data_IF_716785209482
#
_entry.id   IF_716785209482
#
_cell.length_a   1.000
_cell.length_b   1.000
_cell.length_c   1.000
_cell.angle_alpha   90.00
_cell.angle_beta   90.00
_cell.angle_gamma   90.00
#
_symmetry.space_group_name_H-M   'P 1'
#
loop_
_entity.id
_entity.type
_entity.pdbx_description
1 polymer ?
#
# COMPACT_ATOMS: atom_id res chain seq x y z
N UNK A 1 16.88 26.20 -11.85
CA UNK A 1 17.45 25.92 -10.77
C UNK A 1 16.48 24.16 -10.30
N UNK A 2 17.40 23.00 -10.80
CA UNK A 2 16.82 21.86 -10.20
C UNK A 2 15.39 21.62 -9.35
N UNK A 3 14.94 21.44 -8.77
CA UNK A 3 14.26 20.79 -8.00
C UNK A 3 15.06 19.49 -7.48
N UNK A 4 14.94 19.22 -6.17
CA UNK A 4 15.47 17.36 -6.10
C UNK A 4 14.79 17.24 -4.55
N UNK A 5 14.01 15.87 -4.69
CA UNK A 5 13.18 15.40 -3.91
C UNK A 5 13.82 13.59 -3.66
N UNK A 6 12.93 13.31 -2.40
CA UNK A 6 12.62 11.66 -2.52
C UNK A 6 11.02 11.51 -2.48
N UNK A 7 10.99 10.46 -3.50
CA UNK A 7 9.65 9.91 -3.05
C UNK A 7 9.59 8.71 -2.37
N UNK A 8 8.99 8.07 -1.44
CA UNK A 8 8.43 6.92 -1.00
C UNK A 8 6.91 6.85 -0.27
N UNK A 9 6.37 5.77 -0.26
CA UNK A 9 4.95 5.80 0.17
C UNK A 9 5.37 3.88 0.74
N UNK A 10 3.94 3.88 1.14
CA UNK A 10 3.24 2.39 1.73
C UNK A 10 4.20 1.72 3.06
N UNK A 11 4.70 2.67 4.34
CA UNK A 11 5.35 2.33 5.20
C UNK A 11 4.76 1.50 5.80
N UNK A 12 3.34 1.44 6.08
CA UNK A 12 2.31 0.50 7.41
C UNK A 12 3.68 -0.04 8.38
N UNK A 13 3.81 0.97 9.14
CA UNK A 13 4.55 1.19 10.13
C UNK A 13 3.19 0.79 11.42
N UNK A 14 4.12 -0.08 12.44
CA UNK A 14 2.78 -1.01 13.04
C UNK A 14 2.49 -2.44 12.59
N UNK A 15 2.70 -2.57 11.30
CA UNK A 15 2.48 -3.80 10.38
C UNK A 15 2.82 -5.00 11.27
N UNK A 16 2.18 -6.25 10.66
CA UNK A 16 2.36 -7.54 12.04
C UNK A 16 2.31 -8.57 10.63
N UNK A 17 3.59 -8.98 10.28
CA UNK A 17 3.74 -10.21 9.23
C UNK A 17 3.92 -11.59 9.76
N UNK A 18 2.58 -12.60 9.64
CA UNK A 18 1.99 -13.75 10.34
C UNK A 18 2.37 -13.45 11.77
N UNK A 19 1.82 -12.36 12.60
CA UNK A 19 1.78 -12.01 14.03
C UNK A 19 3.44 -11.86 14.79
N UNK A 20 4.08 -11.79 13.70
CA UNK A 20 5.46 -10.91 13.95
C UNK A 20 5.28 -9.69 14.10
N UNK A 21 5.99 -8.79 14.76
CA UNK A 21 6.05 -7.57 14.94
C UNK A 21 7.05 -7.26 13.82
N UNK A 22 7.07 -6.14 12.90
CA UNK A 22 7.94 -5.46 12.37
C UNK A 22 8.64 -4.40 12.47
N UNK A 23 8.59 -3.93 13.79
CA UNK A 23 9.62 -2.40 14.65
C UNK A 23 10.78 -2.46 14.24
N UNK A 24 11.26 -4.01 14.38
CA UNK A 24 13.29 -3.38 13.79
C UNK A 24 13.00 -3.28 12.45
N UNK A 25 12.22 -3.82 11.15
CA UNK A 25 12.54 -3.20 9.93
C UNK A 25 12.10 -2.52 9.50
N UNK A 26 10.69 -1.87 10.26
CA UNK A 26 10.87 -0.24 10.03
C UNK A 26 11.71 0.54 10.40
N UNK A 27 12.72 0.26 11.61
CA UNK A 27 13.53 1.31 12.42
C UNK A 27 14.91 0.64 11.42
N UNK A 28 15.27 0.15 11.06
CA UNK A 28 16.45 0.19 9.65
C UNK A 28 15.96 0.24 8.46
N UNK A 29 14.64 0.78 8.07
CA UNK A 29 14.42 1.29 6.77
C UNK A 29 14.64 2.80 7.31
N UNK A 30 14.03 3.53 8.04
CA UNK A 30 14.21 4.74 8.81
C UNK A 30 15.21 5.36 9.17
N UNK A 31 16.16 4.56 9.33
CA UNK A 31 17.66 4.73 9.48
C UNK A 31 18.61 5.37 8.04
N UNK A 32 18.30 4.34 7.57
CA UNK A 32 18.66 3.90 6.18
C UNK A 32 18.50 5.14 5.46
N UNK A 33 16.92 5.75 5.86
CA UNK A 33 16.56 6.86 4.78
C UNK A 33 17.10 8.55 5.26
N UNK A 34 17.03 8.00 6.93
CA UNK A 34 17.91 9.32 7.53
C UNK A 34 19.29 9.52 6.81
N UNK A 35 20.19 8.28 6.35
CA UNK A 35 21.62 8.48 6.05
C UNK A 35 20.79 8.92 4.65
N UNK A 36 20.01 9.01 3.66
CA UNK A 36 19.97 9.00 2.20
C UNK A 36 19.51 10.79 2.83
N UNK A 37 18.66 10.99 3.15
CA UNK A 37 18.77 12.70 3.30
C UNK A 37 19.94 13.04 4.20
N UNK A 38 20.59 12.77 4.75
CA UNK A 38 21.71 13.56 5.02
C UNK A 38 22.79 13.56 4.00
N UNK A 39 22.65 12.31 3.02
CA UNK A 39 23.52 12.33 1.97
C UNK A 39 23.36 13.23 1.09
N UNK A 40 21.86 13.88 0.65
CA UNK A 40 21.82 13.55 -0.56
C UNK A 40 21.00 15.18 -0.30
N UNK A 41 21.25 15.68 0.91
CA UNK A 41 20.38 17.27 0.85
C UNK A 41 18.84 17.87 0.25
N UNK A 42 18.24 16.65 -0.20
CA UNK A 42 17.05 17.23 -0.88
C UNK A 42 15.71 18.34 -0.52
N UNK A 43 15.28 18.35 -1.36
CA UNK A 43 14.39 19.79 -1.02
C UNK A 43 13.06 19.43 -0.28
N UNK A 44 12.87 18.34 -0.80
CA UNK A 44 11.64 17.47 0.03
C UNK A 44 11.69 16.25 -0.04
N UNK A 45 10.48 15.48 0.94
CA UNK A 45 10.69 14.46 1.06
C UNK A 45 9.15 14.08 0.86
N UNK A 46 8.83 13.06 -0.34
CA UNK A 46 7.36 13.14 -0.59
C UNK A 46 6.64 11.26 -0.23
N UNK A 47 5.77 11.50 0.94
CA UNK A 47 5.70 10.10 1.60
C UNK A 47 4.21 9.71 1.19
N UNK A 48 3.75 9.25 -0.24
CA UNK A 48 2.73 9.01 -1.04
C UNK A 48 1.73 8.33 -0.65
N UNK A 49 1.27 8.10 0.82
CA UNK A 49 0.12 7.45 1.47
C UNK A 49 0.68 5.82 2.07
N UNK A 50 -0.66 5.43 3.01
CA UNK A 50 -0.24 3.58 3.65
C UNK A 50 1.03 4.64 4.83
N UNK A 51 1.45 5.34 5.77
CA UNK A 51 1.89 6.09 6.54
C UNK A 51 2.09 4.70 7.75
N UNK A 52 0.77 4.08 8.69
CA UNK A 52 0.16 3.38 8.69
C UNK A 52 -0.40 2.59 8.24
N UNK A 53 -0.35 1.15 9.21
CA UNK A 53 -1.00 -0.30 8.65
C UNK A 53 -2.33 0.17 8.83
N UNK A 54 -2.80 0.51 10.32
CA UNK A 54 -3.96 1.14 10.66
C UNK A 54 -4.49 1.81 10.81
N UNK A 55 -5.88 2.44 10.75
CA UNK A 55 -6.58 3.68 11.17
C UNK A 55 -6.40 4.27 12.56
N UNK A 56 -5.94 3.19 13.41
CA UNK A 56 -5.71 3.31 14.98
C UNK A 56 -4.26 2.81 15.07
N UNK A 57 -2.67 3.72 15.00
CA UNK A 57 -1.65 2.72 14.61
C UNK A 57 -1.67 2.75 16.25
N UNK A 58 -0.71 2.05 16.74
CA UNK A 58 -0.19 1.87 18.00
C UNK A 58 0.88 2.83 18.26
N UNK A 59 0.35 3.31 19.42
CA UNK A 59 1.99 3.90 19.92
C UNK A 59 3.78 3.94 19.52
N UNK A 60 4.10 2.74 19.48
CA UNK A 60 5.64 2.53 19.01
C UNK A 60 5.54 3.05 17.52
N UNK A 61 4.50 2.52 16.35
CA UNK A 61 4.64 3.20 15.08
C UNK A 61 4.57 4.62 15.38
N UNK A 62 3.43 5.11 15.94
CA UNK A 62 3.59 7.02 16.02
C UNK A 62 4.40 7.26 16.19
N UNK A 63 5.66 6.29 17.46
CA UNK A 63 6.93 7.06 18.25
C UNK A 63 7.97 7.21 17.31
N UNK A 64 7.96 5.66 16.27
CA UNK A 64 8.91 5.54 14.69
C UNK A 64 8.83 6.76 14.02
N UNK A 65 7.39 7.08 13.40
CA UNK A 65 7.40 7.93 12.94
C UNK A 65 7.65 9.78 13.29
N UNK A 66 7.05 9.84 14.72
CA UNK A 66 7.49 11.59 14.77
C UNK A 66 9.51 11.17 15.35
N UNK A 67 9.76 10.38 15.87
CA UNK A 67 11.40 10.63 15.66
C UNK A 67 11.99 10.68 14.52
N UNK A 68 11.41 9.87 13.78
CA UNK A 68 11.71 10.04 12.27
C UNK A 68 11.99 11.41 11.79
N UNK A 69 11.14 12.35 11.89
CA UNK A 69 10.45 13.47 10.77
C UNK A 69 11.37 14.57 12.09
N UNK A 70 11.56 14.33 13.24
CA UNK A 70 12.09 15.22 14.16
C UNK A 70 13.64 14.78 13.47
N UNK A 71 14.26 13.88 13.46
CA UNK A 71 15.86 13.45 13.05
C UNK A 71 16.33 13.71 11.28
N UNK A 72 15.13 13.72 11.12
CA UNK A 72 14.96 14.02 9.60
C UNK A 72 15.41 15.46 9.51
N UNK A 73 14.41 16.51 10.00
CA UNK A 73 14.73 18.23 10.12
C UNK A 73 15.62 18.39 11.22
N UNK A 74 16.71 17.97 11.79
CA UNK A 74 17.98 17.90 12.39
C UNK A 74 18.87 17.78 11.69
N UNK A 75 18.89 16.66 10.60
CA UNK A 75 19.70 16.39 9.49
C UNK A 75 20.01 17.56 8.38
N UNK A 76 18.67 17.76 7.87
CA UNK A 76 18.54 18.56 7.11
C UNK A 76 16.92 19.61 6.97
N UNK A 77 17.54 20.68 7.80
CA UNK A 77 16.81 21.57 8.26
C UNK A 77 15.68 22.38 7.33
N UNK A 78 16.17 22.72 5.97
CA UNK A 78 15.42 22.92 4.85
C UNK A 78 14.85 21.67 4.14
N UNK A 79 14.79 20.88 3.93
CA UNK A 79 13.58 19.78 3.66
C UNK A 79 12.36 19.86 4.12
N UNK A 80 11.38 19.96 3.39
CA UNK A 80 9.82 19.84 3.64
C UNK A 80 9.95 18.51 3.27
N UNK A 81 9.25 17.77 4.55
CA UNK A 81 8.18 16.32 4.49
C UNK A 81 6.76 16.87 3.93
N UNK A 82 6.57 16.31 2.92
CA UNK A 82 4.87 16.06 2.55
C UNK A 82 4.11 14.79 2.85
N UNK A 83 3.41 14.56 3.02
CA UNK A 83 2.73 13.38 3.56
C UNK A 83 1.36 13.53 2.74
N UNK A 84 0.75 12.39 2.35
CA UNK A 84 -0.90 12.39 2.09
C UNK A 84 -1.35 10.66 2.99
N UNK A 85 -2.47 11.01 3.14
CA UNK A 85 -3.35 9.95 3.91
C UNK A 85 -3.31 9.03 2.65
N UNK A 86 -3.08 7.64 2.86
CA UNK A 86 -3.65 6.13 2.09
C UNK A 86 -4.79 5.72 2.66
N UNK A 87 -5.07 4.12 1.91
CA UNK A 87 -6.60 3.68 2.27
C UNK A 87 -6.21 3.50 3.62
N UNK A 88 -5.44 3.07 4.38
CA UNK A 88 -4.97 2.33 5.32
C UNK A 88 -4.76 3.58 6.70
N UNK A 89 -4.57 4.65 6.26
CA UNK A 89 -4.71 5.83 7.43
C UNK A 89 -5.79 6.49 7.77
N UNK A 90 -5.64 6.71 9.17
CA UNK A 90 -6.84 7.68 9.18
C UNK A 90 -6.64 8.92 9.10
N UNK A 91 -7.11 9.96 8.02
CA UNK A 91 -6.76 11.43 7.04
C UNK A 91 -7.09 12.44 8.34
N UNK A 92 -8.43 12.24 9.12
CA UNK A 92 -8.22 13.24 10.37
C UNK A 92 -7.21 13.28 11.50
N UNK A 93 -6.66 11.77 11.43
CA UNK A 93 -5.63 11.67 12.47
C UNK A 93 -3.85 11.83 12.47
N UNK A 94 -3.86 11.60 10.83
CA UNK A 94 -2.37 12.65 10.61
C UNK A 94 -2.64 14.10 10.06
N UNK A 95 -3.69 14.66 10.43
CA UNK A 95 -3.94 16.37 10.37
C UNK A 95 -3.90 16.63 11.22
N UNK A 96 -4.30 16.09 13.09
CA UNK A 96 -4.48 15.95 14.21
C UNK A 96 -3.48 16.55 14.69
N UNK A 97 -1.86 16.85 14.06
CA UNK A 97 -0.81 16.86 14.93
C UNK A 97 -0.31 18.20 13.95
N UNK A 98 -1.06 18.49 12.93
CA UNK A 98 -0.63 19.62 12.30
C UNK A 98 0.82 20.68 12.86
N UNK A 99 -0.02 21.14 14.23
CA UNK A 99 1.18 21.86 14.79
C UNK A 99 2.32 21.42 15.28
N UNK A 100 2.35 20.52 15.75
CA UNK A 100 3.69 19.29 15.81
C UNK A 100 4.43 19.03 14.12
N UNK A 101 4.23 18.76 13.43
CA UNK A 101 4.65 18.54 11.86
C UNK A 101 4.48 20.15 11.81
N UNK A 102 4.93 21.17 11.56
CA UNK A 102 5.21 22.57 11.31
C UNK A 102 6.55 22.57 12.01
N UNK A 103 7.05 22.26 13.38
CA UNK A 103 8.03 22.15 13.93
C UNK A 103 9.14 21.68 13.41
N UNK A 104 8.77 20.40 12.21
CA UNK A 104 10.09 19.88 11.80
C UNK A 104 9.66 19.86 10.13
N UNK A 105 9.15 21.12 9.92
CA UNK A 105 8.98 21.56 8.47
C UNK A 105 8.40 20.61 7.66
N UNK A 106 7.12 19.74 8.63
CA UNK A 106 6.37 19.06 7.83
C UNK A 106 5.02 18.87 8.00
N UNK A 107 4.59 18.40 6.88
CA UNK A 107 2.88 18.87 6.15
C UNK A 107 2.18 17.42 6.09
N UNK A 108 0.77 17.06 6.79
CA UNK A 108 -0.12 15.77 5.86
C UNK A 108 -0.71 16.31 5.72
N UNK A 109 -1.95 15.71 4.60
CA UNK A 109 -2.56 16.29 4.05
C UNK A 109 -3.70 14.79 3.50
N UNK A 110 -4.51 14.40 5.03
CA UNK A 110 -5.25 13.09 4.93
C UNK A 110 -6.69 13.33 3.96
N UNK A 111 -7.37 14.61 4.12
CA UNK A 111 -8.74 14.81 3.30
C UNK A 111 -8.49 15.91 3.00
N UNK A 112 -9.54 16.08 1.26
CA UNK A 112 -9.43 17.08 0.56
C UNK A 112 -9.89 18.21 1.16
N UNK A 113 -10.89 18.43 1.90
CA UNK A 113 -11.54 19.39 3.03
C UNK A 113 -12.35 20.68 2.12
N UNK A 114 -13.31 21.44 2.83
CA UNK A 114 -13.97 22.41 2.19
C UNK A 114 -14.38 23.70 2.54
N UNK A 115 -14.55 24.56 1.90
CA UNK A 115 -14.24 25.92 2.70
C UNK A 115 -15.73 26.23 3.31
N UNK A 116 -15.85 27.28 4.63
CA UNK A 116 -17.24 27.64 4.70
C UNK A 116 -17.99 27.88 4.18
N UNK A 117 -17.96 27.79 2.55
CA UNK A 117 -19.28 27.68 1.58
C UNK A 117 -19.19 26.77 0.98
N UNK A 118 -18.88 25.64 1.36
CA UNK A 118 -19.29 24.30 1.16
C UNK A 118 -18.29 23.58 -0.45
N UNK A 119 -17.47 24.92 -0.68
CA UNK A 119 -16.89 24.62 -2.03
C UNK A 119 -15.40 24.01 -2.11
N UNK A 120 -14.60 23.38 -2.38
CA UNK A 120 -13.31 22.54 -2.82
C UNK A 120 -12.46 23.62 -1.95
N UNK A 121 -11.54 23.02 -0.79
CA UNK A 121 -10.73 23.59 -0.46
C UNK A 121 -9.43 23.60 -1.20
N UNK A 122 -8.88 23.51 -2.40
CA UNK A 122 -7.85 23.60 -3.04
C UNK A 122 -5.95 24.30 -2.23
N UNK A 123 -6.63 25.67 -1.72
CA UNK A 123 -5.26 25.80 -1.28
C UNK A 123 -4.48 25.29 -0.24
N UNK A 124 -5.46 24.55 0.30
CA UNK A 124 -4.99 23.87 1.29
C UNK A 124 -4.10 21.94 0.46
N UNK A 125 -4.65 21.17 -0.71
CA UNK A 125 -4.24 20.63 -1.52
C UNK A 125 -2.82 20.91 -2.55
N UNK A 126 -2.19 22.35 -2.86
CA UNK A 126 -1.66 22.85 -3.17
C UNK A 126 -0.40 23.48 -2.41
N UNK A 127 0.96 22.69 -2.33
CA UNK A 127 2.17 23.02 -1.58
C UNK A 127 2.84 23.95 -2.28
N UNK A 128 3.65 24.71 -2.00
CA UNK A 128 4.74 25.39 -2.83
C UNK A 128 5.94 24.24 -1.96
N UNK A 129 7.31 24.07 -2.78
CA UNK A 129 8.51 23.84 -2.21
C UNK A 129 9.49 24.62 -2.73
N UNK A 130 10.23 24.94 -1.17
CA UNK A 130 10.62 25.94 -1.29
C UNK A 130 12.64 25.67 -1.42
N UNK A 131 13.55 26.56 -2.34
CA UNK A 131 14.79 26.07 -2.00
C UNK A 131 15.09 26.28 -0.75
N UNK A 132 16.37 27.02 -0.41
CA UNK A 132 17.08 27.16 0.36
C UNK A 132 16.76 29.32 0.96
N UNK A 133 17.15 29.52 -0.07
CA UNK A 133 16.55 31.27 -0.13
C UNK A 133 15.03 31.46 -0.13
N UNK A 134 14.34 30.39 0.12
CA UNK A 134 12.97 30.38 0.59
C UNK A 134 12.20 30.76 -0.96
N UNK A 135 12.42 30.79 -1.71
CA UNK A 135 12.05 31.15 -3.16
C UNK A 135 11.26 29.92 -3.79
N UNK A 136 9.88 29.77 -4.46
CA UNK A 136 8.88 28.69 -4.44
C UNK A 136 9.92 27.76 -5.76
N UNK A 137 10.32 26.69 -5.95
CA UNK A 137 11.09 26.29 -6.94
C UNK A 137 9.80 25.28 -7.51
N UNK A 138 8.97 24.50 -7.23
CA UNK A 138 7.96 24.00 -7.79
C UNK A 138 6.66 23.63 -6.21
N UNK A 139 5.46 23.33 -7.13
CA UNK A 139 4.32 23.47 -6.42
C UNK A 139 3.95 21.97 -6.65
N UNK A 140 3.34 21.03 -5.52
CA UNK A 140 2.97 19.82 -4.95
C UNK A 140 1.43 19.84 -4.88
N UNK A 141 0.58 19.22 -5.94
CA UNK A 141 -0.61 18.89 -5.73
C UNK A 141 -0.59 17.84 -4.78
N UNK A 142 -1.14 17.91 -3.46
CA UNK A 142 -1.10 17.01 -2.81
C UNK A 142 -2.64 16.16 -1.93
N UNK A 143 -2.91 15.14 -3.27
CA UNK A 143 -4.19 14.29 -3.05
C UNK A 143 -4.16 13.27 -2.55
N UNK A 144 -4.95 12.89 -1.28
CA UNK A 144 -5.07 11.63 -0.72
C UNK A 144 -5.66 10.81 -1.12
N UNK A 145 -5.84 9.55 -0.43
CA UNK A 145 -7.02 8.53 -0.60
C UNK A 145 -8.31 8.82 -0.77
N UNK A 146 -9.09 9.23 -1.78
CA UNK A 146 -10.32 9.43 -1.88
C UNK A 146 -11.25 8.45 -1.16
N UNK A 147 -12.11 8.43 -0.01
CA UNK A 147 -13.27 8.02 0.74
C UNK A 147 -14.40 8.00 -0.56
N UNK A 148 -15.64 7.55 -0.64
CA UNK A 148 -16.78 7.55 -1.03
C UNK A 148 -17.81 8.88 -0.32
N UNK A 149 -17.55 9.00 1.12
CA UNK A 149 -18.11 10.41 1.79
C UNK A 149 -17.18 11.77 0.87
N UNK A 150 -15.78 11.79 0.48
CA UNK A 150 -15.44 12.84 0.05
C UNK A 150 -15.64 13.32 -1.14
N UNK A 151 -15.82 11.63 -2.37
CA UNK A 151 -16.62 12.27 -3.64
C UNK A 151 -17.85 12.27 -3.80
N UNK A 152 -18.81 11.71 -2.84
CA UNK A 152 -20.18 12.21 -2.85
C UNK A 152 -20.24 13.06 -2.86
N UNK A 153 -19.89 14.28 -2.51
CA UNK A 153 -19.84 15.76 -2.37
C UNK A 153 -19.50 16.40 -3.53
N UNK A 154 -18.86 15.53 -4.29
CA UNK A 154 -18.36 16.03 -5.80
C UNK A 154 -19.16 15.52 -6.76
N UNK A 155 -20.44 15.04 -6.37
CA UNK A 155 -21.34 13.88 -7.27
C UNK A 155 -22.14 15.34 -7.62
N UNK A 156 -22.91 16.53 -7.19
CA UNK A 156 -23.56 17.22 -7.33
C UNK A 156 -22.87 18.13 -8.56
N UNK A 157 -21.43 18.29 -9.07
CA UNK A 157 -21.58 18.96 -10.32
C UNK A 157 -21.00 17.32 -11.31
N UNK A 158 -21.24 16.05 -11.35
CA UNK A 158 -20.98 14.84 -12.39
C UNK A 158 -21.65 14.15 -12.21
N UNK A 159 -22.07 12.72 -13.19
CA UNK A 159 -23.15 11.60 -13.03
C UNK A 159 -22.00 10.56 -12.74
N UNK A 160 -20.88 10.55 -11.82
CA UNK A 160 -20.61 9.16 -11.48
C UNK A 160 -19.07 9.39 -10.48
N UNK A 161 -18.94 8.86 -10.11
CA UNK A 161 -18.02 9.09 -9.11
C UNK A 161 -16.26 9.26 -10.14
N UNK A 162 -16.19 7.83 -11.19
CA UNK A 162 -14.98 8.61 -12.05
C UNK A 162 -15.06 10.31 -12.35
N UNK A 163 -15.81 11.24 -12.63
CA UNK A 163 -16.21 12.23 -13.33
C UNK A 163 -15.89 12.95 -12.23
N UNK A 164 -16.42 12.85 -10.76
CA UNK A 164 -16.13 13.48 -10.05
C UNK A 164 -14.67 13.53 -9.71
N UNK A 165 -13.84 12.39 -9.58
CA UNK A 165 -12.26 12.27 -9.45
C UNK A 165 -11.54 13.12 -10.36
N UNK A 166 -12.31 13.11 -11.90
CA UNK A 166 -11.57 13.52 -12.95
C UNK A 166 -11.33 15.21 -12.59
N UNK A 167 -13.15 15.30 -12.16
CA UNK A 167 -13.50 16.58 -11.96
C UNK A 167 -12.36 17.92 -10.44
N UNK A 168 -11.77 16.94 -9.77
CA UNK A 168 -10.86 17.29 -8.74
C UNK A 168 -9.89 17.76 -9.08
N UNK A 169 -8.93 16.63 -9.88
CA UNK A 169 -7.58 16.48 -10.72
C UNK A 169 -7.55 17.79 -11.62
N UNK A 170 -9.11 17.61 -12.82
CA UNK A 170 -9.02 18.92 -13.27
C UNK A 170 -8.86 20.49 -12.47
N UNK A 171 -9.54 20.55 -11.56
CA UNK A 171 -9.83 21.97 -10.81
C UNK A 171 -8.27 22.38 -9.81
N UNK A 172 -7.98 21.19 -9.37
CA UNK A 172 -6.61 21.57 -8.74
C UNK A 172 -5.28 21.48 -9.74
N UNK A 173 -4.99 20.81 -10.63
CA UNK A 173 -4.14 21.33 -12.33
C UNK A 173 -4.56 22.88 -13.09
N UNK A 174 -6.06 23.44 -12.81
CA UNK A 174 -6.01 24.18 -13.16
C UNK A 174 -6.04 25.81 -12.30
N UNK A 175 -5.84 25.33 -10.85
CA UNK A 175 -5.41 26.39 -10.15
C UNK A 175 -3.53 26.19 -9.88
N UNK A 176 -3.44 24.58 -9.96
CA UNK A 176 -1.90 25.34 -10.16
C UNK A 176 -1.36 25.56 -11.32
N UNK A 177 -1.72 25.59 -12.45
CA UNK A 177 -1.21 26.64 -14.04
C UNK A 177 -1.41 27.64 -13.61
N UNK A 178 -2.51 27.96 -13.11
CA UNK A 178 -2.77 29.80 -12.82
C UNK A 178 -1.64 30.30 -11.87
N UNK A 179 -0.81 29.72 -10.50
CA UNK A 179 -0.30 30.19 -9.78
C UNK A 179 1.43 30.07 -9.86
N UNK A 180 1.77 28.72 -10.83
CA UNK A 180 2.82 28.26 -11.65
C UNK A 180 3.77 29.39 -12.32
N UNK A 181 5.32 29.66 -11.93
CA UNK A 181 5.97 30.47 -12.95
C UNK A 181 6.48 29.22 -13.45
N UNK A 182 6.97 30.15 -14.94
CA UNK A 182 7.67 28.75 -16.19
C UNK A 182 8.69 28.42 -15.45
N UNK A 183 9.53 28.41 -14.65
CA UNK A 183 11.00 28.25 -13.92
C UNK A 183 10.79 27.23 -12.57
N UNK A 184 9.22 27.23 -12.58
CA UNK A 184 9.02 25.81 -11.35
C UNK A 184 8.46 25.08 -11.88
N UNK A 185 9.01 23.57 -11.05
CA UNK A 185 8.04 22.40 -11.63
C UNK A 185 6.42 21.93 -10.95
N UNK A 186 5.80 21.23 -11.47
CA UNK A 186 4.82 20.61 -10.78
C UNK A 186 4.49 18.97 -11.05
N UNK A 187 4.61 19.37 -9.52
CA UNK A 187 4.81 17.62 -8.80
C UNK A 187 3.20 17.20 -7.95
N UNK A 188 2.40 16.02 -8.43
CA UNK A 188 1.07 15.42 -8.32
C UNK A 188 1.84 14.19 -7.06
N UNK A 189 1.32 14.37 -5.87
CA UNK A 189 0.93 13.16 -4.98
C UNK A 189 -0.33 12.08 -5.03
N UNK A 190 -0.60 11.03 -5.05
CA UNK A 190 -2.01 10.50 -5.18
C UNK A 190 -1.14 9.36 -4.45
N UNK A 191 -2.73 8.61 -4.06
CA UNK A 191 -2.05 7.71 -3.29
C UNK A 191 -4.09 6.77 -3.88
N UNK A 192 -3.48 6.00 -5.02
CA UNK A 192 -4.54 5.50 -6.23
C UNK A 192 -4.03 3.79 -6.59
N UNK A 193 -4.90 2.96 -7.40
CA UNK A 193 -4.88 2.03 -7.86
C UNK A 193 -4.73 2.62 -9.47
N UNK A 194 -3.73 2.94 -10.03
CA UNK A 194 -4.10 2.61 -11.77
C UNK A 194 -3.82 2.01 -12.30
N UNK A 195 -4.36 1.78 -13.55
CA UNK A 195 -4.76 1.20 -14.86
C UNK A 195 -3.38 0.74 -15.23
N UNK A 196 -3.24 -0.69 -15.56
CA UNK A 196 -1.96 -1.20 -15.78
C UNK A 196 -1.02 -1.40 -14.49
N UNK A 197 -1.41 -0.98 -13.25
CA UNK A 197 -0.32 -1.26 -12.32
C UNK A 197 -0.51 -2.82 -12.03
N UNK A 198 0.70 -3.65 -11.56
CA UNK A 198 0.66 -4.65 -11.05
C UNK A 198 0.44 -4.59 -9.63
N UNK A 199 -0.22 -5.73 -9.16
CA UNK A 199 -0.85 -5.81 -7.54
C UNK A 199 0.17 -7.20 -7.02
N UNK A 200 0.36 -6.99 -5.69
CA UNK A 200 0.56 -8.66 -4.71
C UNK A 200 -0.80 -8.94 -4.11
N UNK A 201 -0.23 -9.63 -2.97
CA UNK A 201 -1.24 -10.55 -2.33
C UNK A 201 -1.60 -9.32 -0.87
N UNK A 202 -0.60 -8.26 -1.29
CA UNK A 202 -0.97 -7.44 0.47
C UNK A 202 -1.60 -6.06 0.18
N UNK A 203 -1.81 -5.53 -1.19
CA UNK A 203 -2.47 -4.60 -1.41
C UNK A 203 -4.20 -4.88 -1.12
N UNK A 204 -5.11 -3.82 -0.41
CA UNK A 204 -6.45 -4.12 -0.13
C UNK A 204 -6.69 -3.53 -1.53
N UNK A 205 -7.67 -4.10 -2.58
CA UNK A 205 -8.61 -3.87 -3.34
C UNK A 205 -9.16 -2.38 -3.28
N UNK A 206 -8.80 -1.35 -3.52
CA UNK A 206 -9.51 0.05 -3.74
C UNK A 206 -10.58 -0.32 -5.00
N UNK A 207 -12.10 0.09 -4.56
CA UNK A 207 -13.13 0.19 -5.58
C UNK A 207 -13.35 1.14 -5.00
N UNK A 208 -13.20 2.89 -5.62
CA UNK A 208 -14.13 4.03 -6.25
C UNK A 208 -14.70 4.09 -6.98
N UNK A 209 -16.26 4.19 -6.73
CA UNK A 209 -17.05 4.59 -7.50
C UNK A 209 -17.25 2.71 -8.95
N UNK A 210 -17.71 2.22 -8.11
CA UNK A 210 -17.42 0.61 -9.18
C UNK A 210 -16.24 0.57 -10.23
N UNK A 211 -14.87 1.40 -10.31
CA UNK A 211 -13.96 0.95 -10.69
C UNK A 211 -12.86 0.72 -9.35
N UNK A 212 -12.01 -0.82 -10.04
CA UNK A 212 -10.74 -0.69 -9.60
C UNK A 212 -9.52 -0.03 -9.69
N UNK A 213 -9.18 1.22 -10.85
CA UNK A 213 -7.98 1.49 -11.51
C UNK A 213 -8.72 2.60 -11.81
N UNK A 214 -7.54 3.57 -11.90
CA UNK A 214 -8.04 5.23 -12.28
C UNK A 214 -6.70 5.14 -14.08
N UNK A 215 -7.46 5.78 -15.08
CA UNK A 215 -6.79 5.94 -15.21
C UNK A 215 -5.38 7.56 -15.12
N UNK A 216 -4.40 7.02 -16.49
CA UNK A 216 -3.00 7.90 -16.15
C UNK A 216 -3.65 9.04 -17.45
N UNK A 217 -4.49 9.05 -17.65
CA UNK A 217 -5.32 9.99 -18.69
C UNK A 217 -5.50 11.50 -17.87
N UNK A 218 -5.97 11.62 -16.21
CA UNK A 218 -5.96 11.75 -15.20
C UNK A 218 -4.98 13.34 -15.14
N UNK A 219 -4.02 12.68 -15.27
CA UNK A 219 -2.66 13.24 -15.18
C UNK A 219 -2.29 14.30 -16.33
N UNK A 220 -2.34 15.66 -16.67
CA UNK A 220 -1.81 16.58 -18.05
C UNK A 220 -0.32 16.47 -18.18
N UNK A 221 -0.14 16.85 -18.94
CA UNK A 221 1.47 17.12 -19.40
C UNK A 221 2.30 18.08 -18.67
N UNK A 222 1.55 18.67 -18.44
CA UNK A 222 2.18 19.81 -17.76
C UNK A 222 2.34 19.33 -16.06
N UNK A 223 2.35 18.24 -15.72
CA UNK A 223 2.60 17.76 -14.29
C UNK A 223 4.17 16.51 -14.78
N UNK A 224 5.06 17.35 -14.13
CA UNK A 224 6.63 16.88 -14.52
C UNK A 224 7.00 15.50 -13.65
N UNK A 225 5.87 15.27 -12.69
CA UNK A 225 6.14 13.82 -11.83
C UNK A 225 5.02 13.62 -11.02
N UNK A 226 4.42 12.57 -11.12
CA UNK A 226 3.52 11.79 -10.09
C UNK A 226 3.86 10.80 -9.33
N UNK A 227 3.83 11.48 -8.21
CA UNK A 227 4.36 10.38 -7.29
C UNK A 227 3.03 9.58 -6.43
N UNK A 228 2.62 8.00 -6.85
CA UNK A 228 1.79 7.52 -6.21
C UNK A 228 2.38 6.29 -5.34
N UNK A 229 1.95 6.18 -4.54
CA UNK A 229 1.25 5.18 -3.54
C UNK A 229 0.10 4.31 -3.81
N UNK A 230 0.53 3.27 -3.17
CA UNK A 230 -0.71 1.85 -2.72
C UNK A 230 -0.05 0.70 -3.59
N UNK A 231 0.42 0.24 -4.10
CA UNK A 231 1.18 -0.65 -5.48
C UNK A 231 2.18 -0.78 -4.44
N UNK A 232 2.46 -1.66 -3.92
CA UNK A 232 3.81 -2.20 -3.23
C UNK A 232 5.09 -2.44 -4.27
N UNK A 233 4.76 -3.03 -5.40
CA UNK A 233 5.81 -3.10 -6.44
C UNK A 233 6.46 -2.05 -7.01
N UNK A 234 7.82 -1.60 -7.23
CA UNK A 234 7.81 -0.19 -7.45
C UNK A 234 8.21 -0.31 -9.04
N UNK A 235 7.39 0.35 -9.57
CA UNK A 235 6.90 0.45 -11.00
C UNK A 235 6.55 1.60 -11.68
N UNK A 236 6.72 1.55 -12.85
CA UNK A 236 5.85 2.86 -13.59
C UNK A 236 4.37 2.63 -14.46
N UNK A 237 3.80 3.68 -14.63
CA UNK A 237 2.40 3.37 -15.21
C UNK A 237 2.15 4.47 -16.41
N UNK A 238 2.19 3.59 -17.29
CA UNK A 238 2.05 4.48 -18.79
C UNK A 238 3.62 5.63 -18.81
N UNK A 239 3.54 6.74 -18.64
CA UNK A 239 4.59 7.43 -18.63
C UNK A 239 5.78 7.04 -17.61
N UNK A 240 7.31 7.64 -17.98
CA UNK A 240 8.33 7.28 -17.39
C UNK A 240 8.28 8.34 -15.89
N UNK A 241 8.08 9.60 -15.86
CA UNK A 241 7.19 10.42 -14.93
C UNK A 241 6.29 9.76 -13.93
N UNK A 242 5.18 9.00 -14.18
CA UNK A 242 4.07 8.49 -13.44
C UNK A 242 4.42 7.16 -12.41
N UNK A 243 4.79 7.03 -11.12
CA UNK A 243 5.32 6.04 -10.56
C UNK A 243 4.82 5.60 -9.44
N UNK A 244 4.70 4.25 -8.92
CA UNK A 244 5.04 3.43 -7.46
C UNK A 244 6.61 3.68 -7.30
N UNK A 245 6.73 4.40 -6.09
CA UNK A 245 8.04 3.78 -5.57
C UNK A 245 7.93 2.60 -4.32
N UNK A 246 7.03 1.91 -4.39
CA UNK A 246 6.51 0.55 -3.71
C UNK A 246 6.38 0.51 -2.23
N UNK A 247 6.60 -0.47 -1.55
CA UNK A 247 6.64 -0.20 -0.25
C UNK A 247 8.37 -0.68 0.39
N UNK A 248 8.36 0.13 1.11
CA UNK A 248 9.89 0.12 1.71
C UNK A 248 10.79 -1.45 2.22
N UNK A 249 9.27 -2.28 2.69
CA UNK A 249 9.78 -3.64 2.68
C UNK A 249 8.90 -4.89 2.17
N UNK A 250 9.07 -6.13 2.10
CA UNK A 250 7.94 -6.99 1.74
C UNK A 250 7.22 -6.70 2.98
N UNK A 251 5.42 -6.77 2.38
CA UNK A 251 4.57 -6.61 3.17
C UNK A 251 3.90 -8.27 3.06
N UNK A 252 4.25 -9.19 2.27
CA UNK A 252 3.63 -10.38 1.89
C UNK A 252 5.30 -11.15 1.25
N UNK A 253 4.96 -12.50 1.24
CA UNK A 253 6.01 -13.82 0.76
C UNK A 253 5.55 -13.59 -1.05
N UNK A 254 4.50 -12.52 -1.48
CA UNK A 254 4.25 -12.40 -3.48
C UNK A 254 5.37 -11.22 -3.38
N UNK A 255 6.06 -10.67 -2.32
CA UNK A 255 6.94 -9.48 -2.66
C UNK A 255 8.44 -10.09 -2.49
N UNK A 256 8.49 -11.34 -2.32
CA UNK A 256 9.99 -11.81 -1.87
C UNK A 256 11.44 -11.44 -3.01
N UNK A 257 10.90 -11.38 -4.28
CA UNK A 257 11.25 -11.09 -5.05
C UNK A 257 11.31 -9.09 -5.86
N UNK A 258 11.10 -8.80 -5.18
CA UNK A 258 11.07 -7.37 -5.29
C UNK A 258 12.41 -6.72 -4.80
N UNK A 259 12.29 -5.27 -5.87
CA UNK A 259 13.69 -4.32 -5.15
C UNK A 259 13.54 -3.55 -4.48
N UNK A 260 12.88 -3.23 -3.41
CA UNK A 260 12.15 -2.47 -2.61
C UNK A 260 13.35 -1.22 -2.35
N UNK A 261 12.44 -0.11 -2.73
CA UNK A 261 13.32 1.17 -3.15
C UNK A 261 12.42 2.38 -2.48
N UNK A 262 13.59 3.69 -2.40
CA UNK A 262 12.36 4.80 -2.55
C UNK A 262 12.88 5.64 -4.18
N UNK A 263 12.68 6.25 -4.67
CA UNK A 263 12.55 7.11 -5.90
C UNK A 263 13.50 8.52 -5.55
N UNK A 264 15.28 8.68 -6.37
CA UNK A 264 15.41 9.98 -6.25
C UNK A 264 15.14 10.83 -7.15
N UNK A 265 14.41 12.04 -7.12
CA UNK A 265 14.10 12.66 -8.52
C UNK A 265 14.47 13.82 -8.41
N UNK A 266 15.40 14.44 -9.99
CA UNK A 266 15.81 16.25 -10.51
C UNK A 266 14.98 16.00 -11.14
N UNK A 267 14.31 17.49 -11.59
CA UNK A 267 13.72 18.39 -12.30
C UNK A 267 14.12 19.30 -12.50
N UNK A 268 14.78 19.83 -13.88
CA UNK A 268 14.74 21.33 -14.18
C UNK A 268 14.02 21.59 -14.99
N UNK A 269 13.02 22.57 -14.85
CA UNK A 269 11.62 22.82 -15.74
C UNK A 269 12.52 23.58 -16.66
N UNK A 270 13.86 24.51 -16.91
CA UNK A 270 14.44 24.87 -18.13
C UNK A 270 14.85 24.21 -19.02
N UNK A 271 15.19 23.11 -19.15
CA UNK A 271 15.78 22.03 -19.70
C UNK A 271 14.50 20.59 -20.27
N UNK A 272 14.85 20.64 -21.77
CA UNK A 272 13.81 19.90 -22.25
C UNK A 272 14.05 18.66 -22.41
N UNK A 273 13.02 17.56 -22.75
CA UNK A 273 13.04 16.05 -23.15
C UNK A 273 14.18 15.44 -21.92
N UNK A 274 14.86 14.48 -22.08
CA UNK A 274 15.60 13.54 -20.71
C UNK A 274 16.06 14.28 -19.71
N UNK A 275 16.66 15.48 -20.12
CA UNK A 275 17.07 16.74 -19.67
C UNK A 275 16.47 16.84 -18.33
N UNK A 276 15.45 17.27 -18.29
CA UNK A 276 14.18 17.95 -17.66
C UNK A 276 14.19 16.90 -16.93
N UNK A 277 13.72 15.49 -16.84
CA UNK A 277 13.62 14.67 -15.84
C UNK A 277 14.44 13.76 -15.80
N UNK A 278 15.37 13.69 -14.26
CA UNK A 278 16.16 12.35 -14.37
C UNK A 278 15.31 12.02 -12.68
N UNK A 279 16.18 10.37 -12.46
CA UNK A 279 15.43 9.52 -11.60
C UNK A 279 16.19 8.64 -11.34
N UNK A 280 16.36 8.31 -10.46
CA UNK A 280 17.21 7.05 -9.93
C UNK A 280 17.04 6.31 -8.51
N UNK A 281 16.51 4.93 -9.02
CA UNK A 281 15.83 3.95 -7.84
C UNK A 281 17.44 4.06 -6.71
N UNK A 282 16.86 4.10 -5.33
CA UNK A 282 18.15 3.80 -4.31
C UNK A 282 16.61 2.83 -3.70
N UNK A 283 17.81 1.59 -3.68
CA UNK A 283 17.81 0.61 -3.17
C UNK A 283 17.91 0.10 -1.79
N UNK A 284 16.69 -0.32 -0.89
CA UNK A 284 16.64 -0.28 0.40
C UNK A 284 17.38 -1.69 0.83
N UNK A 285 18.53 -1.51 1.64
CA UNK A 285 18.69 -2.71 2.41
C UNK A 285 17.93 -3.31 3.21
N UNK A 286 17.15 -4.93 3.05
CA UNK A 286 16.90 -5.95 3.44
C UNK A 286 17.54 -6.18 4.47
N UNK A 287 16.68 -6.03 5.72
CA UNK A 287 17.36 -6.20 6.91
C UNK A 287 17.06 -7.69 7.23
N UNK A 288 15.17 -8.34 7.02
CA UNK A 288 14.91 -9.82 7.70
C UNK A 288 14.68 -10.28 6.23
N UNK A 289 15.55 -11.59 5.97
CA UNK A 289 14.96 -12.17 4.73
C UNK A 289 14.04 -12.45 4.83
N UNK A 290 13.00 -13.26 4.02
CA UNK A 290 12.20 -14.12 3.40
C UNK A 290 12.55 -15.73 2.72
N UNK A 291 12.51 -16.79 3.24
CA UNK A 291 12.32 -17.73 2.46
C UNK A 291 11.23 -18.61 2.25
N UNK A 292 10.97 -19.28 0.96
CA UNK A 292 9.85 -19.98 0.28
C UNK A 292 10.71 -21.15 -0.16
N UNK A 293 10.31 -22.07 0.21
CA UNK A 293 10.63 -23.65 0.62
C UNK A 293 9.33 -24.22 -0.15
N UNK A 294 9.51 -24.66 -1.36
CA UNK A 294 8.28 -25.37 -2.07
C UNK A 294 8.68 -27.04 -2.87
N UNK A 295 7.77 -27.70 -2.89
CA UNK A 295 7.96 -29.17 -3.38
C UNK A 295 7.52 -30.00 -2.70
N UNK A 296 8.09 -31.82 -2.84
CA UNK A 296 7.53 -32.31 -2.45
C UNK A 296 7.94 -32.62 -0.59
N UNK A 297 8.03 -32.94 0.44
CA UNK A 297 7.93 -33.48 1.77
C UNK A 297 9.26 -33.24 2.05
N UNK A 298 10.30 -34.58 1.29
CA UNK A 298 11.57 -34.92 0.98
C UNK A 298 12.53 -33.64 0.20
N UNK A 299 11.98 -33.08 -0.61
CA UNK A 299 12.73 -32.00 -1.62
C UNK A 299 12.50 -30.73 -0.35
N UNK A 300 11.55 -30.37 0.37
CA UNK A 300 11.61 -28.81 1.15
C UNK A 300 12.67 -29.46 2.22
N UNK A 301 12.92 -30.83 2.96
CA UNK A 301 13.95 -31.51 4.32
C UNK A 301 15.41 -31.09 3.20
N UNK A 302 15.42 -31.52 1.92
CA UNK A 302 16.70 -31.22 1.19
C UNK A 302 16.88 -29.66 1.68
N UNK A 303 16.02 -28.98 0.83
CA UNK A 303 16.22 -27.41 1.26
C UNK A 303 16.24 -27.09 2.44
N UNK A 304 15.94 -27.49 3.63
CA UNK A 304 16.25 -26.80 4.80
C UNK A 304 17.75 -27.34 5.30
N UNK A 305 18.07 -28.00 4.60
CA UNK A 305 20.09 -29.13 4.80
C UNK A 305 20.72 -27.84 4.20
N UNK A 306 19.93 -27.26 2.81
CA UNK A 306 21.15 -25.77 2.29
C UNK A 306 21.07 -24.66 2.91
N UNK A 307 19.74 -24.25 4.01
CA UNK A 307 19.69 -22.89 4.64
C UNK A 307 20.81 -22.37 5.71
N UNK A 308 21.32 -21.98 5.59
CA UNK A 308 22.34 -20.78 6.48
C UNK A 308 22.39 -21.29 7.91
N UNK A 309 23.35 -21.75 8.51
CA UNK A 309 23.68 -22.00 10.07
C UNK A 309 23.95 -20.88 10.69
N UNK A 310 23.89 -20.85 12.18
CA UNK A 310 24.27 -19.76 13.13
C UNK A 310 23.01 -18.95 13.65
N UNK A 311 22.98 -19.06 14.84
CA UNK A 311 22.10 -18.44 15.58
C UNK A 311 21.78 -16.59 15.39
N UNK A 312 20.88 -16.41 15.11
CA UNK A 312 20.57 -15.17 15.75
C UNK A 312 19.42 -14.55 16.61
N UNK A 313 19.99 -14.21 18.29
CA UNK A 313 19.87 -14.10 19.45
C UNK A 313 18.10 -13.17 19.44
N UNK A 314 18.03 -12.29 18.99
CA UNK A 314 17.31 -10.94 18.47
C UNK A 314 15.78 -11.73 17.71
N UNK A 315 14.77 -12.24 18.26
CA UNK A 315 13.63 -12.85 17.62
C UNK A 315 13.14 -12.30 16.69
N UNK A 316 12.96 -10.94 16.94
CA UNK A 316 12.53 -9.44 15.53
C UNK A 316 13.45 -9.66 14.61
N UNK A 317 14.57 -10.24 14.59
CA UNK A 317 15.50 -10.05 13.25
C UNK A 317 15.58 -11.56 12.51
N UNK A 318 15.25 -12.90 13.15
CA UNK A 318 15.23 -14.14 12.62
C UNK A 318 14.60 -14.02 11.39
N UNK A 319 14.77 -14.71 10.62
CA UNK A 319 14.44 -14.80 8.88
C UNK A 319 13.30 -15.60 9.21
N UNK A 320 12.56 -15.01 8.22
CA UNK A 320 10.96 -15.64 7.76
C UNK A 320 11.11 -16.99 6.94
N UNK A 321 10.30 -18.00 6.89
CA UNK A 321 10.19 -19.11 6.38
C UNK A 321 8.74 -19.49 5.67
N UNK A 322 8.47 -19.52 4.78
CA UNK A 322 7.15 -20.33 4.38
C UNK A 322 7.39 -21.08 3.33
N UNK A 323 6.36 -22.56 3.94
CA UNK A 323 6.58 -23.39 3.15
C UNK A 323 5.37 -23.86 2.32
N UNK A 324 5.71 -23.90 1.24
CA UNK A 324 4.46 -24.38 0.35
C UNK A 324 4.94 -26.07 -0.35
N UNK A 325 3.81 -27.01 0.52
CA UNK A 325 3.99 -28.37 0.12
C UNK A 325 2.88 -29.31 -0.58
N UNK A 326 3.50 -30.07 -1.36
CA UNK A 326 2.33 -31.26 -1.88
C UNK A 326 3.07 -32.35 -2.02
N UNK A 327 1.83 -33.01 -1.44
CA UNK A 327 1.63 -34.78 -1.41
C UNK A 327 0.52 -35.39 -1.90
N UNK A 328 0.88 -36.52 -2.51
CA UNK A 328 -0.56 -37.63 -2.81
C UNK A 328 -1.06 -38.55 -1.95
N UNK A 329 -0.18 -38.10 -0.62
CA UNK A 329 -0.58 -38.64 0.74
C UNK A 329 -1.48 -37.86 1.77
N UNK A 330 -1.86 -38.26 2.71
CA UNK A 330 -2.38 -37.40 4.13
C UNK A 330 -0.43 -37.15 4.57
N UNK A 331 -0.63 -35.75 5.01
CA UNK A 331 0.73 -35.39 5.88
C UNK A 331 0.54 -35.82 7.31
N UNK A 332 1.97 -36.06 7.49
CA UNK A 332 2.16 -36.79 8.59
C UNK A 332 1.43 -35.97 10.15
N UNK A 333 1.01 -36.87 10.75
CA UNK A 333 0.61 -35.45 12.27
C UNK A 333 1.53 -34.64 12.27
N UNK A 334 1.99 -33.77 13.29
CA UNK A 334 2.72 -33.07 13.38
C UNK A 334 3.85 -32.29 12.44
N UNK A 335 3.10 -32.00 11.27
CA UNK A 335 3.98 -31.87 10.14
C UNK A 335 4.94 -30.89 10.28
N UNK A 336 4.12 -29.75 11.34
CA UNK A 336 4.70 -28.59 11.85
C UNK A 336 6.19 -28.42 12.55
N UNK A 337 5.40 -29.34 13.66
CA UNK A 337 6.79 -29.52 14.24
C UNK A 337 8.25 -30.39 14.35
N UNK A 338 7.97 -30.88 13.08
CA UNK A 338 8.84 -31.42 12.02
C UNK A 338 9.97 -30.79 11.18
N UNK A 339 9.01 -29.89 11.14
CA UNK A 339 9.69 -28.69 9.86
C UNK A 339 10.51 -27.77 11.38
N UNK A 340 10.20 -27.22 11.88
CA UNK A 340 10.75 -26.58 13.20
C UNK A 340 12.31 -27.20 14.22
N UNK A 341 11.76 -28.34 14.10
CA UNK A 341 12.97 -29.42 14.81
C UNK A 341 14.30 -30.05 13.33
N UNK A 342 13.64 -29.56 12.25
CA UNK A 342 14.92 -30.10 11.17
C UNK A 342 15.40 -28.37 10.66
N UNK A 343 14.88 -27.41 11.22
CA UNK A 343 15.19 -25.65 10.83
C UNK A 343 16.33 -25.50 11.99
N UNK A 344 17.37 -25.26 10.95
CA UNK A 344 18.71 -24.38 12.37
C UNK A 344 18.39 -23.39 13.00
N UNK A 345 18.40 -24.10 14.37
CA UNK A 345 17.85 -23.38 15.73
C UNK A 345 17.90 -22.37 15.91
N UNK A 346 17.05 -21.31 16.42
CA UNK A 346 17.61 -19.88 16.48
C UNK A 346 17.69 -18.84 15.59
N UNK A 347 17.59 -19.57 14.29
CA UNK A 347 17.81 -18.47 13.25
C UNK A 347 16.47 -18.07 12.13
N UNK A 348 15.39 -19.23 12.29
CA UNK A 348 14.49 -19.15 11.30
C UNK A 348 13.12 -19.20 12.56
N UNK A 349 12.28 -18.15 11.95
CA UNK A 349 10.64 -18.75 12.00
C UNK A 349 9.73 -18.99 11.00
N UNK A 350 9.20 -20.24 11.49
CA UNK A 350 7.98 -20.70 10.51
C UNK A 350 7.24 -20.19 10.53
N UNK A 351 6.76 -19.78 9.42
CA UNK A 351 5.59 -18.48 9.80
C UNK A 351 4.23 -19.02 9.18
N UNK A 352 4.25 -19.86 7.74
CA UNK A 352 3.10 -20.52 7.05
C UNK A 352 3.62 -21.42 6.81
N UNK A 353 2.55 -22.29 6.61
CA UNK A 353 2.89 -24.12 6.31
C UNK A 353 1.35 -23.97 5.14
N UNK A 354 1.71 -24.39 3.98
CA UNK A 354 0.46 -24.59 3.16
C UNK A 354 0.46 -25.85 1.92
N UNK A 355 -0.77 -26.62 1.37
CA UNK A 355 -0.65 -26.99 1.15
C UNK A 355 -1.06 -26.93 -0.35
N UNK A 356 -0.12 -27.48 -1.53
CA UNK A 356 -0.43 -26.68 -2.72
C UNK A 356 -1.58 -28.26 -3.16
N UNK A 357 -2.67 -28.44 -3.89
CA UNK A 357 -3.62 -29.39 -4.22
C UNK A 357 -2.61 -29.49 -6.04
N UNK A 358 -1.92 -30.21 -6.80
CA UNK A 358 -2.11 -30.54 -7.45
C UNK A 358 -3.39 -30.48 -8.40
N UNK A 359 -3.28 -29.70 -9.38
CA UNK A 359 -4.73 -29.77 -10.49
C UNK A 359 -4.31 -31.18 -10.80
N UNK A 360 -5.30 -31.94 -10.92
CA UNK A 360 -5.44 -33.33 -11.54
C UNK A 360 -5.96 -32.47 -12.86
N UNK A 361 -5.13 -32.33 -13.90
CA UNK A 361 -5.19 -32.35 -15.62
C UNK A 361 -6.40 -33.64 -15.60
N UNK A 362 -7.92 -32.88 -15.78
CA UNK A 362 -9.07 -33.74 -15.87
C UNK A 362 -8.83 -33.65 -17.52
N UNK A 363 -8.45 -34.34 -18.27
CA UNK A 363 -8.36 -34.35 -20.14
C UNK A 363 -9.32 -33.25 -20.33
N UNK A 364 -8.80 -32.42 -21.45
CA UNK A 364 -9.75 -31.20 -22.15
C UNK A 364 -10.77 -31.76 -22.50
N UNK A 365 -11.63 -32.75 -22.21
CA UNK A 365 -12.77 -32.97 -22.98
C UNK A 365 -14.02 -32.51 -22.53
N UNK A 366 -14.03 -31.81 -21.41
CA UNK A 366 -15.42 -30.87 -20.40
C UNK A 366 -15.22 -30.24 -19.80
N UNK A 367 -14.23 -29.25 -20.01
CA UNK A 367 -14.77 -27.95 -19.65
C UNK A 367 -15.37 -27.21 -20.48
N UNK A 368 -16.47 -27.73 -19.82
CA UNK A 368 -17.73 -26.72 -20.07
C UNK A 368 -17.75 -25.18 -19.48
N UNK A 369 -17.80 -24.35 -19.73
CA UNK A 369 -17.49 -22.87 -18.75
C UNK A 369 -18.69 -22.72 -17.80
N UNK A 370 -18.41 -23.42 -16.69
CA UNK A 370 -19.02 -23.59 -15.60
C UNK A 370 -19.08 -22.04 -14.94
N UNK A 371 -19.82 -21.39 -15.14
CA UNK A 371 -20.37 -20.17 -14.26
C UNK A 371 -20.56 -20.18 -13.11
N UNK A 372 -19.60 -20.32 -12.24
CA UNK A 372 -19.94 -19.91 -10.36
C UNK A 372 -20.15 -18.84 -10.06
N UNK A 373 -21.55 -18.41 -10.28
CA UNK A 373 -22.35 -18.01 -9.54
C UNK A 373 -21.96 -17.76 -8.43
N UNK A 374 -21.60 -17.24 -7.29
CA UNK A 374 -20.92 -17.57 -5.90
C UNK A 374 -22.22 -18.31 -4.99
N UNK A 375 -22.04 -19.22 -4.67
CA UNK A 375 -23.01 -20.51 -4.34
C UNK A 375 -24.24 -19.55 -3.26
N UNK A 376 -25.44 -19.30 -3.65
CA UNK A 376 -26.35 -19.20 -2.45
C UNK A 376 -26.23 -19.39 -1.03
N UNK A 377 -26.52 -18.55 0.10
CA UNK A 377 -26.88 -19.13 1.15
C UNK A 377 -27.01 -20.94 1.42
N UNK A 378 -28.31 -20.79 0.80
CA UNK A 378 -28.85 -22.26 0.73
C UNK A 378 -28.35 -23.27 0.73
N UNK A 379 -27.47 -23.07 -1.22
CA UNK A 379 -26.66 -24.10 -1.20
C UNK A 379 -25.31 -24.33 -0.72
N UNK A 380 -24.94 -23.67 -0.11
CA UNK A 380 -23.67 -23.63 1.17
C UNK A 380 -24.38 -24.41 2.22
N UNK A 381 -25.45 -24.43 2.38
CA UNK A 381 -26.03 -24.92 4.25
C UNK A 381 -26.37 -26.94 3.75
N UNK A 382 -27.11 -26.93 2.21
CA UNK A 382 -27.21 -28.05 1.89
C UNK A 382 -25.58 -28.68 1.78
N UNK A 383 -25.20 -28.23 1.07
CA UNK A 383 -23.67 -28.98 1.28
C UNK A 383 -22.51 -29.09 2.47
N UNK A 384 -22.91 -28.13 3.63
CA UNK A 384 -22.19 -28.30 4.92
C UNK A 384 -23.14 -29.33 5.51
N UNK A 385 -24.15 -29.54 5.56
CA UNK A 385 -24.92 -30.44 6.08
C UNK A 385 -24.96 -32.13 5.74
N UNK A 386 -24.76 -32.31 4.50
CA UNK A 386 -24.61 -33.49 3.66
C UNK A 386 -23.41 -33.59 4.05
N UNK A 387 -22.29 -33.29 4.17
CA UNK A 387 -20.90 -33.29 4.43
C UNK A 387 -20.45 -33.32 6.24
N UNK A 388 -21.45 -33.26 6.81
CA UNK A 388 -21.82 -33.44 8.43
C UNK A 388 -22.36 -35.15 8.52
N UNK A 389 -22.65 -35.39 7.40
CA UNK A 389 -23.13 -36.58 7.57
C UNK A 389 -24.80 -37.03 7.91
N UNK A 390 -25.32 -35.70 7.77
CA UNK A 390 -26.34 -35.63 7.92
C UNK A 390 -27.42 -36.02 6.70
N UNK A 391 -28.63 -36.67 6.58
CA UNK A 391 -29.81 -36.66 5.88
C UNK A 391 -30.13 -35.15 6.04
N UNK A 392 -30.81 -35.54 3.92
CA UNK A 392 -31.79 -33.74 3.80
C UNK A 392 -32.92 -34.14 4.88
N UNK A 393 -33.03 -32.99 5.31
CA UNK A 393 -34.18 -32.91 5.88
C UNK A 393 -34.95 -31.54 5.88
N UNK A 394 -36.19 -31.09 5.20
CA UNK A 394 -36.46 -30.52 4.54
C UNK A 394 -36.95 -29.10 5.90
N UNK A 395 -37.52 -29.46 7.16
CA UNK A 395 -37.84 -29.13 7.97
C UNK A 395 -36.45 -28.03 8.02
N UNK A 396 -35.64 -28.29 8.82
CA UNK A 396 -34.63 -27.87 8.88
C UNK A 396 -33.57 -26.64 7.70
N UNK A 397 -34.06 -27.00 6.58
CA UNK A 397 -34.00 -26.10 5.65
C UNK A 397 -35.03 -25.34 5.85
N UNK A 398 -36.11 -25.57 5.52
CA UNK A 398 -37.21 -24.24 5.95
C UNK A 398 -36.89 -23.20 7.07
N UNK A 399 -36.45 -23.69 8.30
CA UNK A 399 -36.22 -23.25 9.20
C UNK A 399 -34.61 -22.27 8.82
N UNK A 400 -33.69 -22.69 8.34
CA UNK A 400 -32.99 -21.97 7.46
C UNK A 400 -33.12 -20.46 6.96
N UNK A 401 -33.99 -21.04 5.58
CA UNK A 401 -34.54 -20.26 4.75
C UNK A 401 -35.00 -19.08 5.59
N UNK A 402 -36.38 -19.31 6.73
CA UNK A 402 -36.81 -18.50 7.49
C UNK A 402 -35.76 -17.23 7.87
N UNK A 403 -34.79 -17.72 8.75
CA UNK A 403 -33.75 -17.00 9.30
C UNK A 403 -33.11 -15.88 8.63
N UNK A 404 -32.59 -16.56 7.19
CA UNK A 404 -32.52 -15.50 6.02
C UNK A 404 -33.28 -14.56 5.78
N UNK A 405 -34.15 -14.71 5.97
CA UNK A 405 -35.32 -14.06 5.04
C UNK A 405 -35.72 -13.06 6.52
N UNK A 406 -35.47 -13.40 7.62
CA UNK A 406 -35.61 -12.41 8.65
C UNK A 406 -34.15 -11.49 9.40
N UNK A 407 -33.20 -12.02 8.59
CA UNK A 407 -31.72 -11.13 8.42
C UNK A 407 -31.52 -10.59 7.39
N UNK A 408 -32.27 -10.36 6.65
CA UNK A 408 -32.43 -9.51 5.19
C UNK A 408 -33.30 -8.67 6.10
N UNK A 409 -34.56 -8.95 5.89
CA UNK A 409 -35.29 -7.56 6.79
C UNK A 409 -34.80 -6.95 7.73
N UNK A 410 -33.99 -7.20 8.99
CA UNK A 410 -33.13 -6.99 9.82
C UNK A 410 -31.85 -5.56 9.08
N UNK A 411 -31.50 -6.12 8.08
CA UNK A 411 -30.71 -5.68 7.30
C UNK A 411 -31.24 -4.05 6.83
N UNK A 412 -32.34 -4.00 6.13
CA UNK A 412 -33.04 -3.12 5.27
C UNK A 412 -33.79 -2.27 6.75
N UNK A 413 -33.94 -3.14 7.56
CA UNK A 413 -34.37 -1.69 8.99
C UNK A 413 -33.62 -0.76 9.56
N UNK A 414 -32.60 -1.58 9.20
CA UNK A 414 -30.97 -0.61 9.82
C UNK A 414 -30.80 0.57 8.53
N UNK A 415 -31.12 0.72 6.95
CA UNK A 415 -30.49 1.34 6.38
C UNK A 415 -31.38 2.59 6.15
N UNK A 416 -32.84 2.40 6.94
CA UNK A 416 -33.78 3.81 6.66
C UNK A 416 -33.41 4.62 7.73
N UNK A 417 -32.82 5.85 7.04
CA UNK A 417 -32.59 6.88 7.83
C UNK A 417 -33.46 7.94 8.96
#
# INVERSE_FOLDING_TARGET
>A
MAVHFLHTSDWHLGQFFHNHDREFEHAQFLTWLLEQIKTKQPHALLIAGDIFDVINPASSAQRQLYQFLADAHDLAPHMQTLMIAGNHDSGYRIEQVEPLLAKFNAKAVGIVGRTAENTLNLDRLLIPIYDRDKNIIAWCLTLPYLRSAEITGLNEHTSNNQNAISYLHQQLIAEAKARKQPHQALILMSHAHMQGGETSDSERPIIVGNEEALSTALFDDVIDYVALGHLHKPQKVGQPHIRYSGSPIPLSFSEINYKHQIVEVRIDPQLEDEARFQFEALLIPRSVRLHRLRGELNEIFEQIRTLEHGEIEAIDQREYIDIEYHTATPPPPNLRQTFEDALPPNRYRLVRISRQYQAINLDDAQAQKIHLEPPTPKRLFEQLWLKQGYSADDSVLKDFLSLIIEAEKSIDANETP
#
